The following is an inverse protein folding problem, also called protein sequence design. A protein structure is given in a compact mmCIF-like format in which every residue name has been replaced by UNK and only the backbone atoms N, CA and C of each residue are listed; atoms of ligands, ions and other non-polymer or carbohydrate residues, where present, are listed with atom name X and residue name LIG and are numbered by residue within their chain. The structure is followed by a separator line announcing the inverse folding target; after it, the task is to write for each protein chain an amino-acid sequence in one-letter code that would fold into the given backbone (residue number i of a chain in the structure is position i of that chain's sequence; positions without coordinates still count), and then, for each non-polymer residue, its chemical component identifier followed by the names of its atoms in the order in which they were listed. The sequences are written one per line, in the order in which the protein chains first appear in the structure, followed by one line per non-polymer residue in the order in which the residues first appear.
data_IF_747990666962
#
_entry.id   IF_747990666962
#
_cell.length_a   1.000
_cell.length_b   1.000
_cell.length_c   1.000
_cell.angle_alpha   90.00
_cell.angle_beta   90.00
_cell.angle_gamma   90.00
#
_symmetry.space_group_name_H-M   'P 1'
#
loop_
_entity.id
_entity.type
_entity.pdbx_description
1 polymer ?
#
# COMPACT_ATOMS: atom_id res chain seq x y z
N UNK A 1 -9.19 -0.55 -2.82
CA UNK A 1 -9.19 -2.18 -1.90
C UNK A 1 -9.99 -2.46 -2.18
N UNK A 2 -11.11 -2.44 -2.15
CA UNK A 2 -12.04 -3.32 -1.96
C UNK A 2 -12.29 -4.44 -3.12
N UNK A 3 -12.10 -3.87 -4.52
CA UNK A 3 -12.25 -4.43 -5.74
C UNK A 3 -11.13 -5.47 -5.76
N UNK A 4 -9.60 -5.15 -5.27
CA UNK A 4 -8.83 -6.40 -5.28
C UNK A 4 -8.51 -6.87 -4.10
N UNK A 5 -9.41 -7.05 -2.59
CA UNK A 5 -9.67 -8.02 -1.98
C UNK A 5 -10.83 -8.60 -2.23
N UNK A 6 -11.84 -8.45 -3.22
CA UNK A 6 -12.59 -9.53 -4.15
C UNK A 6 -12.11 -10.42 -4.98
N UNK A 7 -11.28 -9.68 -5.99
CA UNK A 7 -10.39 -10.19 -6.56
C UNK A 7 -10.01 -11.53 -6.18
N UNK A 8 -9.13 -11.29 -4.94
CA UNK A 8 -8.19 -12.52 -4.69
C UNK A 8 -8.95 -13.38 -3.32
N UNK A 9 -10.26 -13.16 -3.38
CA UNK A 9 -11.06 -13.66 -2.56
C UNK A 9 -11.69 -13.68 -0.88
N UNK A 10 -10.66 -12.67 -0.74
CA UNK A 10 -10.58 -12.22 1.12
C UNK A 10 -11.91 -11.51 1.34
N UNK A 11 -12.72 -11.00 0.32
CA UNK A 11 -13.88 -10.44 0.55
C UNK A 11 -14.60 -10.89 -0.32
N UNK A 12 -16.25 -10.81 -0.36
CA UNK A 12 -17.59 -11.46 -0.86
C UNK A 12 -18.06 -10.00 -1.30
N UNK A 13 -18.82 -10.22 -2.45
CA UNK A 13 -19.99 -8.83 -2.91
C UNK A 13 -20.42 -8.31 -1.90
N UNK A 14 -21.17 -9.70 -0.93
CA UNK A 14 -22.01 -9.39 0.51
C UNK A 14 -21.21 -8.28 0.92
N UNK A 15 -20.25 -8.84 1.65
CA UNK A 15 -19.31 -8.13 2.55
C UNK A 15 -19.57 -6.16 2.01
N UNK A 16 -19.26 -5.75 1.10
CA UNK A 16 -19.09 -4.74 -0.06
C UNK A 16 -20.39 -4.35 -0.07
N UNK A 17 -21.50 -5.09 -0.60
CA UNK A 17 -22.76 -4.58 -0.04
C UNK A 17 -23.08 -4.05 1.33
N UNK A 18 -22.63 -4.80 2.61
CA UNK A 18 -22.92 -4.20 3.82
C UNK A 18 -21.84 -3.22 4.05
N UNK A 19 -20.83 -2.51 4.14
CA UNK A 19 -19.86 -1.21 4.35
C UNK A 19 -20.73 0.22 4.03
N UNK A 20 -20.28 0.45 5.34
CA UNK A 20 -20.87 1.78 5.75
C UNK A 20 -19.90 2.58 5.76
N UNK A 21 -19.55 3.94 6.02
CA UNK A 21 -19.01 4.82 5.98
C UNK A 21 -17.40 4.76 6.92
N UNK A 22 -18.26 4.35 7.93
CA UNK A 22 -17.61 4.15 9.33
C UNK A 22 -17.39 2.38 9.54
N UNK A 23 -17.02 1.87 8.58
CA UNK A 23 -17.09 0.10 8.44
C UNK A 23 -16.89 -0.23 7.00
N UNK A 24 -15.70 0.12 6.99
CA UNK A 24 -15.52 -0.46 4.76
C UNK A 24 -15.31 -1.59 4.98
N UNK A 25 -15.56 -2.31 4.08
CA UNK A 25 -15.99 -3.50 3.80
C UNK A 25 -14.03 -4.28 3.78
N UNK A 26 -13.14 -3.42 2.73
CA UNK A 26 -11.36 -3.85 3.43
C UNK A 26 -10.68 -3.64 4.91
N UNK A 27 -11.54 -3.01 5.84
CA UNK A 27 -10.89 -2.73 6.95
C UNK A 27 -10.91 -4.23 7.52
N UNK A 28 -11.59 -5.28 7.18
CA UNK A 28 -11.13 -6.34 7.72
C UNK A 28 -10.00 -7.25 7.64
N UNK A 29 -9.21 -6.36 6.93
CA UNK A 29 -8.05 -6.82 6.13
C UNK A 29 -6.94 -5.95 6.23
N UNK A 30 -7.23 -4.76 5.78
CA UNK A 30 -6.31 -3.62 5.60
C UNK A 30 -7.19 -2.38 6.20
N UNK A 31 -6.22 -2.03 7.54
CA UNK A 31 -6.79 -1.43 8.48
C UNK A 31 -5.70 -0.01 9.05
N UNK A 32 -5.24 0.46 8.27
CA UNK A 32 -4.55 1.02 8.02
C UNK A 32 -4.45 2.23 6.82
N UNK A 33 -3.84 3.13 6.53
CA UNK A 33 -3.21 3.94 5.42
C UNK A 33 -3.44 3.25 4.19
N UNK A 34 -3.26 3.94 3.15
CA UNK A 34 -2.64 3.68 2.23
C UNK A 34 -0.77 4.31 1.91
N UNK A 35 -0.72 5.00 2.27
CA UNK A 35 0.52 6.14 2.35
C UNK A 35 0.45 6.94 3.25
N UNK A 36 1.49 7.93 3.67
CA UNK A 36 1.44 8.92 4.07
C UNK A 36 2.91 9.90 3.54
N UNK A 37 3.24 11.35 3.53
CA UNK A 37 4.30 11.93 3.36
C UNK A 37 5.42 11.37 3.47
N UNK A 38 6.51 11.53 3.08
CA UNK A 38 7.94 11.41 3.51
C UNK A 38 8.87 12.30 3.59
N UNK A 39 9.15 13.11 3.81
CA UNK A 39 10.13 13.93 3.77
C UNK A 39 11.42 14.21 4.77
N UNK A 40 11.80 14.82 5.67
CA UNK A 40 12.64 15.33 7.16
C UNK A 40 12.48 13.79 7.99
N UNK A 41 11.12 13.61 8.37
CA UNK A 41 10.32 12.75 8.94
C UNK A 41 9.80 11.95 8.12
N UNK A 42 9.86 10.17 8.68
CA UNK A 42 9.66 9.31 8.06
C UNK A 42 7.42 9.25 7.70
N UNK A 43 6.95 10.20 9.15
CA UNK A 43 5.60 10.69 8.51
C UNK A 43 5.62 11.74 9.07
N UNK A 44 5.68 12.62 7.59
CA UNK A 44 6.22 14.04 7.58
C UNK A 44 4.65 14.59 7.29
N UNK A 45 4.90 16.14 7.56
CA UNK A 45 3.33 16.53 7.78
C UNK A 45 3.11 16.81 6.37
N UNK A 46 1.98 16.78 6.14
CA UNK A 46 1.08 16.57 5.16
C UNK A 46 -0.31 16.79 5.48
N UNK A 47 -0.84 17.34 4.47
CA UNK A 47 -2.33 17.81 4.51
C UNK A 47 -3.35 16.99 3.48
N UNK A 48 -4.25 15.72 4.25
CA UNK A 48 -5.13 14.79 3.11
C UNK A 48 -5.54 15.72 2.29
N UNK A 49 -5.96 17.07 2.76
CA UNK A 49 -7.05 17.98 2.04
C UNK A 49 -5.98 18.59 0.69
N UNK A 50 -5.14 18.76 0.77
CA UNK A 50 -4.34 18.92 -0.37
C UNK A 50 -3.47 18.26 -1.27
N UNK A 51 -4.32 19.09 -2.67
CA UNK A 51 -3.96 18.07 -3.97
C UNK A 51 -2.55 17.75 -3.91
N UNK A 52 -2.12 16.51 -4.38
CA UNK A 52 -0.55 16.17 -4.60
C UNK A 52 -0.32 17.07 -5.76
N UNK A 53 0.79 17.48 -5.44
CA UNK A 53 1.99 18.65 -6.32
C UNK A 53 3.07 17.81 -6.68
N UNK A 54 3.77 18.35 -7.62
CA UNK A 54 4.63 17.85 -8.31
C UNK A 54 6.23 18.04 -7.11
N UNK A 55 7.06 17.48 -6.74
CA UNK A 55 7.99 17.61 -6.09
C UNK A 55 7.61 16.96 -4.57
N UNK A 56 6.60 16.14 -4.50
CA UNK A 56 5.71 15.67 -2.85
C UNK A 56 6.66 14.58 -3.26
N UNK A 57 7.14 13.78 -1.94
CA UNK A 57 7.77 12.33 -2.00
C UNK A 57 6.50 11.48 -0.92
N UNK A 58 5.70 10.66 -1.31
CA UNK A 58 4.87 10.07 -0.61
C UNK A 58 5.01 8.31 -0.40
N UNK A 59 4.89 7.47 0.57
CA UNK A 59 4.85 6.44 0.57
C UNK A 59 3.31 5.86 -0.23
N UNK A 60 3.83 4.22 -0.61
CA UNK A 60 2.37 3.91 -1.42
C UNK A 60 2.91 2.49 -0.60
N UNK A 61 1.82 1.67 0.61
CA UNK A 61 2.36 0.20 1.27
C UNK A 61 0.87 -0.34 1.39
N UNK A 62 0.12 -0.96 0.73
CA UNK A 62 -0.34 -1.47 0.90
C UNK A 62 -0.28 -2.91 1.52
N UNK A 63 -0.94 -3.36 2.30
CA UNK A 63 -0.89 -4.13 3.58
C UNK A 63 -2.23 -5.51 3.42
N UNK A 64 -1.85 -6.30 3.48
CA UNK A 64 -3.13 -7.68 3.73
C UNK A 64 -2.99 -8.05 5.08
N UNK A 65 -3.63 -8.50 5.73
CA UNK A 65 -3.16 -8.98 7.35
C UNK A 65 -4.59 -9.71 7.59
N UNK A 66 -4.10 -11.77 7.64
CA UNK A 66 -5.65 -12.14 8.18
C UNK A 66 -5.11 -13.04 9.26
N UNK A 67 -5.86 -12.01 10.40
CA UNK A 67 -5.55 -12.45 11.50
C UNK A 67 -5.92 -13.94 12.00
N UNK A 68 -6.77 -14.54 11.15
CA UNK A 68 -7.23 -16.39 11.61
C UNK A 68 -5.86 -16.99 11.18
N UNK A 69 -4.80 -16.25 10.00
CA UNK A 69 -3.91 -17.49 10.15
C UNK A 69 -2.39 -16.82 10.71
N UNK A 70 -2.73 -15.91 11.21
CA UNK A 70 -1.57 -15.31 11.87
C UNK A 70 -0.62 -14.44 11.01
N UNK A 71 -0.88 -14.40 10.17
CA UNK A 71 0.05 -14.04 8.67
C UNK A 71 -0.61 -12.28 8.42
N UNK A 72 0.45 -11.24 7.89
CA UNK A 72 0.67 -10.77 7.35
C UNK A 72 1.24 -10.12 6.30
N UNK A 73 1.35 -9.28 5.25
CA UNK A 73 2.03 -8.64 4.37
C UNK A 73 2.11 -7.38 3.77
N UNK A 74 3.30 -6.92 4.11
CA UNK A 74 2.90 -5.07 3.79
C UNK A 74 3.95 -5.36 2.57
N UNK A 75 4.01 -4.65 1.66
CA UNK A 75 5.07 -4.04 0.60
C UNK A 75 4.89 -2.74 0.66
N UNK A 76 6.42 -1.80 0.90
CA UNK A 76 6.00 -0.37 0.79
C UNK A 76 6.74 0.02 -0.54
N UNK A 77 6.53 1.79 -1.00
CA UNK A 77 7.46 1.54 -1.98
C UNK A 77 7.66 3.20 -1.89
N UNK A 78 8.21 4.09 -1.94
CA UNK A 78 8.31 5.65 -1.97
C UNK A 78 7.94 5.90 -3.31
N UNK A 79 7.28 7.26 -3.63
CA UNK A 79 7.29 7.63 -4.92
C UNK A 79 7.40 8.96 -4.76
N UNK A 80 8.25 9.69 -6.37
CA UNK A 80 7.96 10.80 -6.13
C UNK A 80 7.32 11.63 -7.05
N UNK A 81 6.64 12.47 -7.12
CA UNK A 81 6.12 13.05 -7.86
C UNK A 81 6.98 14.22 -9.21
N UNK A 82 6.19 13.90 -10.00
CA UNK A 82 6.76 14.93 -11.22
C UNK A 82 5.69 15.52 -12.12
N UNK A 83 6.15 15.78 -12.79
CA UNK A 83 5.78 16.47 -13.91
C UNK A 83 5.02 15.23 -15.09
N UNK A 84 5.95 14.78 -15.27
CA UNK A 84 5.87 13.43 -16.20
C UNK A 84 5.14 12.05 -15.56
N UNK A 85 4.46 12.48 -14.16
CA UNK A 85 4.20 11.40 -14.31
C UNK A 85 4.67 10.96 -12.48
N UNK A 86 4.64 9.98 -11.66
CA UNK A 86 5.24 9.50 -10.78
C UNK A 86 6.53 8.67 -10.84
N UNK A 87 7.65 8.59 -10.29
CA UNK A 87 8.52 7.83 -10.23
C UNK A 87 8.56 6.85 -8.97
N UNK A 88 8.65 5.58 -9.30
CA UNK A 88 8.95 4.43 -8.10
C UNK A 88 10.84 4.64 -7.84
N UNK A 89 10.46 4.93 -6.42
CA UNK A 89 12.05 5.20 -6.24
C UNK A 89 12.86 3.69 -5.88
N UNK A 90 11.77 2.56 -5.79
CA UNK A 90 12.37 1.04 -5.26
C UNK A 90 12.12 0.39 -6.20
N UNK A 91 12.52 1.03 -7.88
CA UNK A 91 11.86 0.36 -9.05
C UNK A 91 12.61 -0.88 -9.40
N UNK A 92 14.24 -0.73 -8.68
CA UNK A 92 15.42 -1.60 -9.44
C UNK A 92 15.50 -2.68 -7.87
N UNK A 93 14.78 -2.25 -6.89
CA UNK A 93 14.77 -3.28 -5.13
C UNK A 93 14.13 -4.50 -5.95
N UNK A 94 14.40 -5.73 -5.48
CA UNK A 94 13.60 -6.95 -5.38
C UNK A 94 12.49 -7.09 -4.60
N UNK A 95 11.39 -7.25 -5.08
CA UNK A 95 9.71 -7.09 -4.29
C UNK A 95 9.34 -8.99 -4.64
N UNK A 96 9.15 -9.06 -5.48
CA UNK A 96 8.62 -10.50 -5.82
C UNK A 96 9.68 -11.77 -4.59
N UNK A 97 8.66 -12.81 -3.91
CA UNK A 97 9.73 -13.69 -3.63
C UNK A 97 11.03 -14.49 -4.62
N UNK A 98 10.64 -14.78 -5.73
CA UNK A 98 11.55 -15.33 -6.53
C UNK A 98 12.94 -13.93 -6.52
N UNK A 99 12.72 -13.11 -6.57
CA UNK A 99 13.45 -12.05 -7.14
C UNK A 99 14.19 -11.96 -5.63
N UNK A 100 13.97 -11.73 -4.39
CA UNK A 100 14.36 -11.36 -3.44
C UNK A 100 15.20 -12.57 -2.59
N UNK A 101 14.64 -14.23 -3.16
CA UNK A 101 15.38 -15.50 -2.85
C UNK A 101 16.80 -15.46 -4.10
N UNK A 102 16.62 -14.89 -5.05
CA UNK A 102 17.90 -14.76 -6.23
C UNK A 102 18.58 -14.15 -5.83
N UNK A 103 18.50 -12.67 -4.85
CA UNK A 103 19.65 -11.80 -4.56
C UNK A 103 20.12 -12.42 -3.25
N UNK A 104 19.55 -13.20 -2.19
CA UNK A 104 20.01 -13.60 -1.24
C UNK A 104 21.05 -14.77 -1.29
N UNK A 105 20.94 -15.56 -2.59
CA UNK A 105 21.81 -16.81 -2.82
C UNK A 105 22.83 -16.44 -3.90
N UNK A 106 23.13 -15.18 -3.95
CA UNK A 106 24.37 -14.03 -5.05
C UNK A 106 25.17 -14.18 -3.53
N UNK A 107 26.01 -15.45 -3.21
CA UNK A 107 27.23 -15.06 -2.55
C UNK A 107 28.25 -14.77 -3.02
#
# INVERSE_FOLDING_TARGET
MNKQLLKIGLLTKEDIKNESPDNRACRKYFYHGLGHHLGIDVHDIGSRNTPIKEGMVFTIEPGIYIEQEQMGIRIENNFWVTKNGNIDMFKAMPITTDEIEAAMKKK
#
